data_IF_510457293852
#
_entry.id   IF_510457293852
#
_cell.length_a   1.000
_cell.length_b   1.000
_cell.length_c   1.000
_cell.angle_alpha   90.00
_cell.angle_beta   90.00
_cell.angle_gamma   90.00
#
_symmetry.space_group_name_H-M   'P 1'
#
loop_
_entity.id
_entity.type
_entity.pdbx_description
1 polymer ?
#
# COMPACT_ATOMS: atom_id res chain seq x y z
N UNK A 1 10.15 12.49 -67.41
CA UNK A 1 8.88 12.94 -66.40
C UNK A 1 9.48 13.41 -65.26
N UNK A 2 8.86 14.64 -64.37
CA UNK A 2 9.74 14.83 -63.39
C UNK A 2 8.83 14.15 -62.16
N UNK A 3 8.82 13.48 -61.47
CA UNK A 3 7.98 12.94 -60.54
C UNK A 3 8.45 13.59 -58.61
N UNK A 4 8.04 14.59 -58.21
CA UNK A 4 8.25 15.02 -57.00
C UNK A 4 8.62 14.15 -55.65
N UNK A 5 9.55 15.46 -55.29
CA UNK A 5 10.15 15.41 -54.16
C UNK A 5 9.13 15.38 -52.68
N UNK A 6 8.80 14.55 -52.18
CA UNK A 6 7.87 14.30 -50.82
C UNK A 6 8.47 14.73 -49.90
N UNK A 7 7.90 15.84 -49.10
CA UNK A 7 8.67 16.11 -48.00
C UNK A 7 8.15 15.50 -46.67
N UNK A 8 9.26 14.83 -46.55
CA UNK A 8 8.99 14.02 -45.00
C UNK A 8 9.59 14.92 -44.11
N UNK A 9 7.62 16.01 -43.35
CA UNK A 9 7.95 16.42 -42.40
C UNK A 9 7.68 15.34 -41.41
N UNK A 10 9.35 15.31 -40.56
CA UNK A 10 9.84 14.62 -39.39
C UNK A 10 8.55 14.55 -38.57
N UNK A 11 7.59 13.88 -37.96
CA UNK A 11 7.36 14.34 -36.72
C UNK A 11 7.91 13.99 -35.46
N UNK A 12 8.01 15.35 -34.95
CA UNK A 12 8.83 15.65 -33.91
C UNK A 12 8.58 14.92 -32.62
N UNK A 13 9.25 14.18 -32.30
CA UNK A 13 8.84 13.13 -30.90
C UNK A 13 8.59 13.99 -29.74
N UNK A 14 7.38 14.45 -29.39
CA UNK A 14 7.37 15.05 -28.09
C UNK A 14 7.75 14.37 -27.12
N UNK A 15 8.97 15.08 -26.91
CA UNK A 15 9.44 14.51 -25.27
C UNK A 15 9.11 14.97 -23.76
N UNK A 16 8.33 14.99 -23.43
CA UNK A 16 8.37 15.00 -21.90
C UNK A 16 9.71 15.98 -21.27
N UNK A 17 9.08 16.82 -20.91
CA UNK A 17 10.21 18.06 -20.33
C UNK A 17 9.85 18.41 -18.79
N UNK A 18 10.90 17.91 -17.76
CA UNK A 18 10.57 18.52 -16.79
C UNK A 18 11.17 19.79 -16.27
N UNK A 19 10.09 20.33 -15.46
CA UNK A 19 10.58 21.87 -15.53
C UNK A 19 11.19 22.22 -13.56
N UNK A 20 10.26 22.64 -13.29
CA UNK A 20 10.88 22.96 -11.85
C UNK A 20 9.96 21.88 -11.15
N UNK A 21 10.17 22.03 -9.81
CA UNK A 21 10.58 20.39 -8.51
C UNK A 21 9.40 22.17 -7.99
N UNK A 22 8.41 21.52 -7.01
CA UNK A 22 7.55 22.23 -6.15
C UNK A 22 7.59 21.32 -5.01
N UNK A 23 8.19 21.77 -3.84
CA UNK A 23 8.11 21.10 -2.21
C UNK A 23 7.32 21.28 -1.59
N UNK A 24 6.14 20.48 -1.08
CA UNK A 24 5.41 20.95 -0.30
C UNK A 24 5.05 20.14 1.23
N UNK A 25 5.61 20.63 2.04
CA UNK A 25 5.82 21.10 3.57
C UNK A 25 4.56 20.37 4.50
N UNK A 26 4.19 19.24 5.22
CA UNK A 26 3.03 18.95 5.75
C UNK A 26 3.81 19.04 7.38
N UNK A 27 3.17 19.22 8.15
CA UNK A 27 3.58 18.83 9.65
C UNK A 27 3.06 17.37 9.95
N UNK A 28 3.95 17.13 10.99
CA UNK A 28 3.59 15.35 11.24
C UNK A 28 2.36 15.17 12.24
N UNK A 29 1.25 14.09 11.55
CA UNK A 29 -0.41 14.53 12.80
C UNK A 29 -0.21 12.93 12.36
N UNK A 30 -0.92 12.62 13.35
CA UNK A 30 -1.95 11.19 13.45
C UNK A 30 -2.50 11.25 11.91
N UNK A 31 -2.31 9.84 11.59
CA UNK A 31 -3.31 8.96 10.61
C UNK A 31 -4.51 9.30 10.66
N UNK A 32 -5.40 9.24 10.01
CA UNK A 32 -6.76 8.71 10.26
C UNK A 32 -7.48 7.84 9.01
N UNK A 33 -6.93 7.05 8.47
CA UNK A 33 -7.79 6.47 7.03
C UNK A 33 -6.63 5.08 7.13
N UNK A 34 -6.29 4.89 8.20
CA UNK A 34 -5.07 3.78 7.23
C UNK A 34 -6.25 2.31 8.24
N UNK A 35 -6.30 1.83 7.10
CA UNK A 35 -7.13 0.10 7.06
C UNK A 35 -6.08 -0.64 7.14
N UNK A 36 -5.52 -0.93 7.95
CA UNK A 36 -4.65 -2.59 7.83
C UNK A 36 -5.31 -3.09 8.87
N UNK A 37 -5.17 -4.81 8.45
CA UNK A 37 -5.63 -5.71 9.49
C UNK A 37 -5.04 -5.91 10.59
N UNK A 38 -3.82 -4.99 10.77
CA UNK A 38 -3.63 -4.45 11.72
C UNK A 38 -2.36 -3.55 12.26
N UNK A 39 -2.74 -3.39 13.17
CA UNK A 39 -2.06 -1.75 13.65
C UNK A 39 -2.60 -0.90 13.52
N UNK A 40 -2.81 0.26 14.67
CA UNK A 40 -3.56 1.50 15.14
C UNK A 40 -2.69 2.47 15.04
N UNK A 41 -2.76 3.58 15.26
CA UNK A 41 -2.12 5.22 15.62
C UNK A 41 -0.87 5.04 14.17
N UNK A 42 -1.44 5.39 13.20
CA UNK A 42 -0.30 5.69 11.65
C UNK A 42 0.10 7.30 11.73
N UNK A 43 1.30 7.13 11.20
CA UNK A 43 2.18 8.74 11.28
C UNK A 43 1.32 9.18 10.14
N UNK A 44 0.85 10.40 10.18
CA UNK A 44 0.07 11.13 8.74
C UNK A 44 0.97 12.68 8.66
N UNK A 45 0.14 12.95 7.73
CA UNK A 45 0.48 14.68 7.42
C UNK A 45 -0.46 15.42 7.53
N UNK A 46 -0.87 16.54 7.99
CA UNK A 46 -1.97 17.02 8.12
C UNK A 46 -2.70 17.85 7.30
N UNK A 47 -3.67 18.26 6.83
CA UNK A 47 -4.45 18.11 6.03
C UNK A 47 -3.76 19.45 5.01
N UNK A 48 -3.40 20.72 5.84
CA UNK A 48 -2.50 21.36 4.97
C UNK A 48 -0.75 21.62 5.57
N UNK A 49 -0.71 22.25 4.38
CA UNK A 49 0.83 22.51 4.08
C UNK A 49 1.44 23.74 4.88
N UNK A 50 2.45 23.83 5.83
CA UNK A 50 3.14 24.99 5.97
C UNK A 50 4.11 25.72 5.47
N UNK A 51 4.65 25.08 4.22
CA UNK A 51 5.36 25.88 3.60
C UNK A 51 5.75 25.32 2.26
N UNK A 52 5.49 26.16 1.19
CA UNK A 52 5.87 25.66 -0.32
C UNK A 52 7.34 26.19 -0.70
N UNK A 53 8.10 25.31 -1.46
CA UNK A 53 9.17 25.69 -1.94
C UNK A 53 9.46 25.27 -3.16
N UNK A 54 9.95 26.36 -3.92
CA UNK A 54 10.26 25.70 -5.57
C UNK A 54 11.55 25.58 -5.81
N UNK A 55 12.29 24.78 -6.70
CA UNK A 55 13.71 24.52 -7.19
C UNK A 55 13.40 24.31 -8.48
N UNK A 56 14.73 24.37 -9.14
CA UNK A 56 15.19 23.77 -10.60
C UNK A 56 15.27 22.40 -9.84
N UNK A 57 15.73 21.55 -10.79
CA UNK A 57 15.91 19.83 -10.81
C UNK A 57 17.35 20.08 -10.37
N UNK A 58 18.14 20.58 -10.82
CA UNK A 58 19.50 20.79 -10.06
C UNK A 58 19.69 20.47 -8.83
N UNK A 59 19.12 21.91 -8.52
CA UNK A 59 19.28 22.00 -7.09
C UNK A 59 18.43 21.36 -5.64
N UNK A 60 17.45 20.65 -6.09
CA UNK A 60 16.75 19.59 -5.76
C UNK A 60 17.57 18.67 -5.67
N UNK A 61 18.21 18.08 -6.70
CA UNK A 61 19.30 16.99 -6.78
C UNK A 61 20.56 17.21 -5.41
N UNK A 62 21.07 18.38 -5.29
CA UNK A 62 21.71 18.90 -4.23
C UNK A 62 21.23 18.47 -3.15
N UNK A 63 20.51 18.78 -3.06
CA UNK A 63 19.30 19.07 -1.55
C UNK A 63 18.85 17.71 -1.09
N UNK A 64 18.04 16.59 -2.04
CA UNK A 64 18.24 15.50 -2.10
C UNK A 64 19.18 14.85 -1.25
N UNK A 65 20.58 14.69 -2.22
CA UNK A 65 22.17 14.38 -1.02
C UNK A 65 22.23 14.87 -0.19
N UNK A 66 22.13 15.66 -0.07
CA UNK A 66 22.19 16.73 1.08
C UNK A 66 21.36 16.20 2.73
N UNK A 67 20.33 15.55 2.15
CA UNK A 67 19.20 15.01 3.20
C UNK A 67 19.80 13.82 3.49
N UNK A 68 20.14 13.13 2.07
CA UNK A 68 20.47 11.70 2.60
C UNK A 68 21.69 11.68 3.34
N UNK A 69 22.45 12.31 3.40
CA UNK A 69 24.12 12.41 3.94
C UNK A 69 23.30 12.99 5.41
N UNK A 70 22.91 13.92 5.61
CA UNK A 70 22.48 14.31 7.00
C UNK A 70 21.80 12.55 7.63
N UNK A 71 20.79 12.17 7.48
CA UNK A 71 20.17 10.89 7.65
C UNK A 71 20.80 9.74 8.42
N UNK A 72 21.87 9.43 7.06
CA UNK A 72 23.22 8.46 7.65
C UNK A 72 24.46 8.88 8.68
N UNK A 73 24.20 10.23 9.26
CA UNK A 73 24.39 10.47 10.41
C UNK A 73 23.94 10.78 11.99
N UNK A 74 22.64 11.02 11.51
CA UNK A 74 21.87 11.22 12.59
C UNK A 74 21.09 9.70 12.99
N UNK A 75 21.19 8.77 12.87
CA UNK A 75 21.47 7.23 12.76
C UNK A 75 22.90 6.81 13.39
N UNK A 76 23.23 7.03 13.26
CA UNK A 76 24.83 6.99 14.04
C UNK A 76 24.47 7.18 15.66
N UNK A 77 23.61 8.42 16.05
CA UNK A 77 23.60 8.46 17.49
C UNK A 77 22.45 8.57 18.16
N UNK A 78 21.17 7.83 17.75
CA UNK A 78 20.03 6.67 18.09
C UNK A 78 20.55 5.53 17.99
N UNK A 79 20.74 4.81 19.10
CA UNK A 79 20.74 3.44 19.62
C UNK A 79 19.27 3.12 19.90
N UNK A 80 18.74 3.08 18.85
CA UNK A 80 17.11 2.15 19.17
C UNK A 80 17.92 1.25 18.11
N UNK A 81 18.12 0.31 18.97
CA UNK A 81 18.50 -1.07 18.43
C UNK A 81 17.01 -2.13 17.48
N UNK A 82 16.73 -1.72 16.45
CA UNK A 82 15.26 -2.11 15.92
C UNK A 82 15.44 -1.65 14.20
N UNK A 83 16.40 -1.06 13.95
CA UNK A 83 16.16 -0.25 12.50
C UNK A 83 17.01 -1.48 11.95
N UNK A 84 16.41 -2.43 10.59
CA UNK A 84 17.34 -2.96 9.96
C UNK A 84 18.21 -2.60 9.05
N UNK A 85 19.17 -3.12 9.55
CA UNK A 85 20.53 -2.73 8.83
C UNK A 85 20.65 -2.46 7.49
N UNK A 86 20.44 -1.42 7.30
CA UNK A 86 20.52 -0.68 5.73
C UNK A 86 22.16 -1.95 5.09
N UNK A 87 22.65 -2.08 5.43
CA UNK A 87 23.95 -3.00 5.30
C UNK A 87 23.59 -4.64 4.24
N UNK A 88 22.07 -4.70 5.23
CA UNK A 88 21.84 -6.17 4.32
C UNK A 88 20.71 -6.03 2.92
N UNK A 89 21.09 -5.36 2.06
CA UNK A 89 20.40 -5.67 0.77
C UNK A 89 20.87 -7.09 0.20
N UNK A 90 20.76 -8.02 0.97
CA UNK A 90 20.53 -9.53 0.93
C UNK A 90 19.56 -10.23 1.51
N UNK A 91 19.07 -10.90 0.83
CA UNK A 91 17.81 -11.74 1.17
C UNK A 91 18.21 -12.67 2.47
N UNK A 92 16.64 -13.08 3.17
CA UNK A 92 16.67 -14.04 3.95
C UNK A 92 16.52 -13.08 5.83
N UNK A 93 15.95 -12.38 6.01
CA UNK A 93 15.43 -12.62 7.41
C UNK A 93 13.66 -12.23 7.20
N UNK A 94 12.85 -13.01 7.59
CA UNK A 94 11.32 -12.89 8.32
C UNK A 94 11.49 -11.85 9.43
N UNK A 95 12.42 -11.66 9.63
CA UNK A 95 12.35 -10.44 10.89
C UNK A 95 12.97 -8.90 10.53
N UNK A 96 12.30 -8.28 9.36
CA UNK A 96 12.59 -7.13 9.18
C UNK A 96 11.08 -6.55 8.98
N UNK A 97 9.97 -6.60 8.45
CA UNK A 97 8.73 -6.58 8.97
C UNK A 97 7.83 -7.36 10.02
N UNK A 98 8.36 -7.36 11.13
CA UNK A 98 7.84 -7.67 12.08
C UNK A 98 6.42 -6.37 13.13
N UNK A 99 5.44 -7.20 13.01
CA UNK A 99 4.65 -6.12 13.88
C UNK A 99 5.06 -5.23 15.01
N UNK A 100 5.41 -3.86 14.87
CA UNK A 100 5.40 -3.18 15.66
C UNK A 100 4.42 -2.85 16.79
N UNK A 101 4.90 -2.76 18.35
CA UNK A 101 3.92 -3.18 19.33
C UNK A 101 2.80 -1.90 19.67
N UNK A 102 2.25 -1.52 20.27
CA UNK A 102 1.84 -0.31 20.20
C UNK A 102 2.59 0.85 21.14
N UNK A 103 3.10 0.42 22.01
CA UNK A 103 4.00 1.35 22.79
C UNK A 103 5.18 1.70 21.79
N UNK A 104 5.96 0.98 21.35
CA UNK A 104 7.39 1.23 20.61
C UNK A 104 6.41 2.44 19.51
N UNK A 105 5.24 2.04 19.00
CA UNK A 105 4.31 3.27 17.67
C UNK A 105 4.14 4.14 18.52
N UNK A 106 3.58 3.88 19.75
CA UNK A 106 3.47 5.86 20.58
C UNK A 106 4.78 6.53 20.22
N UNK A 107 5.69 5.25 21.23
CA UNK A 107 7.19 6.33 21.33
C UNK A 107 7.50 6.95 19.74
N UNK A 108 7.78 6.34 18.39
CA UNK A 108 7.68 6.78 17.28
C UNK A 108 6.73 8.03 16.82
N UNK A 109 5.58 7.64 17.19
CA UNK A 109 4.65 9.14 16.85
C UNK A 109 5.15 10.18 17.54
N UNK A 110 5.31 10.15 18.99
CA UNK A 110 6.01 11.57 19.86
C UNK A 110 7.53 11.85 19.78
N UNK A 111 8.17 10.77 18.95
CA UNK A 111 9.66 11.21 18.59
C UNK A 111 9.24 11.93 16.82
N UNK A 112 8.42 11.66 16.20
CA UNK A 112 7.88 12.31 15.11
C UNK A 112 7.66 13.86 15.10
N UNK A 113 7.38 14.22 16.62
CA UNK A 113 6.70 15.39 17.27
C UNK A 113 4.94 15.43 16.66
N UNK A 114 4.65 14.03 16.70
CA UNK A 114 3.35 13.93 17.17
C UNK A 114 3.18 13.57 18.61
N UNK A 115 2.53 14.93 19.66
CA UNK A 115 2.49 14.99 21.03
C UNK A 115 1.43 14.34 20.91
N UNK A 116 0.37 15.39 20.91
CA UNK A 116 -1.26 14.53 21.07
C UNK A 116 -2.08 13.40 20.28
N UNK A 117 -1.85 12.25 20.99
CA UNK A 117 -2.49 11.20 19.98
C UNK A 117 -3.56 10.60 20.69
N UNK A 118 -4.59 10.51 19.44
CA UNK A 118 -6.39 10.68 20.07
C UNK A 118 -6.51 8.86 19.97
N UNK A 119 -7.06 8.66 20.98
CA UNK A 119 -7.09 6.82 21.32
C UNK A 119 -8.61 6.95 20.56
N UNK A 120 -9.69 7.83 20.46
CA UNK A 120 -10.57 7.50 19.71
C UNK A 120 -10.31 6.82 18.25
N UNK A 121 -8.83 6.79 17.45
CA UNK A 121 -9.20 6.13 16.22
C UNK A 121 -8.45 4.80 16.59
N UNK A 122 -8.60 4.42 17.65
CA UNK A 122 -8.22 3.15 17.83
C UNK A 122 -9.92 2.28 17.44
N UNK A 123 -10.46 3.01 18.27
CA UNK A 123 -11.74 2.47 18.51
C UNK A 123 -12.45 2.48 17.07
N UNK A 124 -12.38 3.52 16.31
CA UNK A 124 -13.25 3.78 15.36
C UNK A 124 -12.60 2.80 14.31
N UNK A 125 -11.05 2.43 14.46
CA UNK A 125 -10.37 1.47 13.15
C UNK A 125 -10.94 0.28 13.84
N UNK A 126 -11.52 -0.50 15.14
CA UNK A 126 -11.44 -1.75 15.47
C UNK A 126 -13.17 -1.78 14.69
N UNK A 127 -14.10 -0.88 14.85
CA UNK A 127 -15.86 -0.80 14.41
C UNK A 127 -15.37 -1.14 12.70
N UNK A 128 -14.58 -0.24 12.15
CA UNK A 128 -14.34 -0.46 10.59
C UNK A 128 -14.02 -2.23 10.31
N UNK A 129 -12.86 -2.23 10.99
CA UNK A 129 -12.49 -3.82 10.91
C UNK A 129 -13.45 -4.43 11.52
N UNK A 130 -14.58 -4.96 12.44
CA UNK A 130 -15.39 -5.62 13.04
C UNK A 130 -16.31 -5.61 11.63
N UNK A 131 -16.90 -4.07 11.42
CA UNK A 131 -18.02 -4.51 10.05
C UNK A 131 -17.38 -4.76 8.60
N UNK A 132 -16.10 -5.15 8.81
CA UNK A 132 -15.56 -5.95 7.22
C UNK A 132 -15.15 -7.13 7.74
N UNK A 133 -14.89 -7.98 8.60
CA UNK A 133 -15.21 -9.05 8.58
C UNK A 133 -16.71 -9.59 8.40
N UNK A 134 -17.45 -8.69 8.54
CA UNK A 134 -18.90 -9.66 7.90
C UNK A 134 -19.26 -9.26 6.82
N UNK A 135 -18.69 -10.09 5.57
CA UNK A 135 -18.52 -10.08 4.49
C UNK A 135 -19.16 -11.23 3.53
N UNK A 136 -19.63 -11.18 2.73
CA UNK A 136 -20.10 -12.84 1.84
C UNK A 136 -21.80 -13.09 2.45
N UNK A 137 -22.31 -14.11 2.10
CA UNK A 137 -23.44 -14.89 1.75
C UNK A 137 -23.38 -15.65 3.68
N UNK A 138 -24.21 -15.96 4.26
CA UNK A 138 -24.24 -17.03 5.16
C UNK A 138 -25.11 -18.06 4.87
N UNK A 139 -25.12 -18.46 3.82
CA UNK A 139 -25.86 -19.74 3.75
C UNK A 139 -24.74 -20.85 3.70
N UNK A 140 -25.53 -22.04 4.15
CA UNK A 140 -24.67 -23.18 4.18
C UNK A 140 -24.76 -24.34 2.95
N UNK A 141 -23.64 -24.70 2.38
CA UNK A 141 -22.98 -25.53 1.16
C UNK A 141 -23.84 -25.12 -0.03
N UNK A 142 -24.82 -24.64 -0.19
CA UNK A 142 -25.44 -23.92 -1.36
C UNK A 142 -26.41 -22.69 -1.07
N UNK A 143 -26.65 -22.02 -2.36
CA UNK A 143 -27.19 -20.38 -2.16
C UNK A 143 -28.66 -21.03 -2.72
N UNK A 144 -29.01 -20.14 -1.95
CA UNK A 144 -30.49 -19.77 -2.44
C UNK A 144 -31.04 -18.62 -3.29
N UNK A 145 -31.44 -18.36 -4.29
CA UNK A 145 -32.12 -17.35 -5.35
C UNK A 145 -32.20 -16.37 -4.14
N UNK A 146 -33.33 -16.55 -3.56
CA UNK A 146 -34.11 -15.34 -3.13
C UNK A 146 -33.26 -14.83 -1.54
N UNK A 147 -32.64 -15.77 -1.09
CA UNK A 147 -32.24 -15.15 0.39
C UNK A 147 -30.57 -15.35 0.65
N UNK A 148 -29.75 -15.50 -0.73
CA UNK A 148 -28.27 -15.43 -0.91
C UNK A 148 -28.36 -13.67 -0.76
N UNK A 149 -27.51 -13.43 -0.37
CA UNK A 149 -26.63 -12.00 0.01
C UNK A 149 -26.08 -11.46 -1.54
N UNK A 150 -25.27 -12.33 -1.77
CA UNK A 150 -24.72 -12.51 -2.95
C UNK A 150 -25.38 -12.73 -4.22
N UNK A 151 -25.97 -13.29 -4.00
CA UNK A 151 -27.12 -13.53 -5.63
C UNK A 151 -27.77 -12.51 -5.72
N UNK A 152 -28.31 -11.88 -4.25
CA UNK A 152 -29.22 -10.71 -4.63
C UNK A 152 -28.04 -9.43 -5.14
N UNK A 153 -26.85 -9.28 -4.40
CA UNK A 153 -26.36 -8.21 -5.15
C UNK A 153 -25.52 -8.23 -6.10
N UNK A 154 -25.83 -9.33 -7.14
CA UNK A 154 -25.34 -9.65 -8.12
C UNK A 154 -24.06 -10.04 -8.32
N UNK A 155 -23.35 -10.55 -7.29
CA UNK A 155 -21.73 -10.80 -7.06
C UNK A 155 -21.51 -12.35 -7.10
N UNK A 156 -20.35 -12.57 -7.53
CA UNK A 156 -19.38 -14.07 -7.40
C UNK A 156 -19.92 -14.25 -5.96
N UNK A 157 -19.73 -15.41 -5.26
CA UNK A 157 -19.32 -16.02 -3.63
C UNK A 157 -17.67 -15.93 -3.72
N UNK A 158 -17.38 -15.88 -3.27
CA UNK A 158 -15.97 -15.87 -2.32
C UNK A 158 -15.32 -16.16 -1.41
N UNK A 159 -14.74 -17.96 -1.63
CA UNK A 159 -14.30 -18.89 -0.48
C UNK A 159 -12.82 -18.77 -0.69
N UNK A 160 -12.30 -18.39 1.01
CA UNK A 160 -10.86 -18.21 0.71
C UNK A 160 -10.40 -19.23 1.81
N UNK A 161 -11.48 -19.33 2.90
CA UNK A 161 -11.24 -20.69 3.37
C UNK A 161 -12.64 -21.29 4.01
N UNK A 162 -12.79 -22.76 4.48
CA UNK A 162 -14.18 -23.19 5.43
C UNK A 162 -14.81 -21.56 5.95
N UNK A 163 -15.99 -21.49 5.72
CA UNK A 163 -16.97 -20.69 6.02
C UNK A 163 -16.30 -18.76 6.13
N UNK A 164 -15.74 -18.17 5.13
CA UNK A 164 -15.23 -17.03 5.01
C UNK A 164 -14.40 -17.02 3.81
N UNK A 165 -15.29 -15.88 2.71
CA UNK A 165 -16.13 -14.48 3.53
C UNK A 165 -17.48 -15.20 3.57
N UNK A 166 -17.80 -16.54 2.55
CA UNK A 166 -18.47 -16.73 2.07
C UNK A 166 -18.98 -18.30 2.73
N UNK A 167 -20.54 -18.25 3.62
CA UNK A 167 -20.42 -19.99 3.99
C UNK A 167 -21.12 -20.77 3.57
N UNK A 168 -21.27 -20.69 1.88
CA UNK A 168 -21.42 -22.12 0.97
C UNK A 168 -20.26 -22.54 0.63
N UNK A 169 -20.14 -23.60 0.41
CA UNK A 169 -19.22 -24.58 0.21
C UNK A 169 -18.88 -24.26 -1.76
N UNK A 170 -17.72 -25.15 -2.07
CA UNK A 170 -17.09 -25.28 -3.24
C UNK A 170 -17.52 -25.96 -4.13
N UNK A 171 -18.05 -27.02 -3.67
CA UNK A 171 -18.77 -28.14 -4.35
C UNK A 171 -20.40 -27.76 -4.55
N UNK A 172 -21.01 -27.32 -3.53
CA UNK A 172 -22.68 -27.05 -3.99
C UNK A 172 -22.90 -25.60 -3.90
N UNK A 173 -22.27 -24.59 -4.19
CA UNK A 173 -22.20 -22.82 -4.13
C UNK A 173 -23.50 -22.97 -5.69
N UNK A 174 -24.09 -22.54 -5.63
CA UNK A 174 -25.14 -22.71 -7.14
C UNK A 174 -25.35 -20.61 -7.68
N UNK A 175 -24.28 -20.13 -6.89
CA UNK A 175 -24.59 -18.50 -7.26
C UNK A 175 -24.43 -18.33 -8.51
N UNK A 176 -25.39 -18.76 -9.36
CA UNK A 176 -25.04 -18.08 -10.94
C UNK A 176 -24.54 -16.75 -11.93
N UNK A 177 -24.15 -15.88 -10.35
CA UNK A 177 -22.69 -15.23 -10.54
C UNK A 177 -21.54 -15.59 -10.89
N UNK A 178 -21.32 -16.94 -9.97
CA UNK A 178 -20.11 -17.89 -10.37
C UNK A 178 -19.41 -17.72 -8.36
N UNK A 179 -18.14 -18.19 -8.32
CA UNK A 179 -18.08 -19.07 -7.22
C UNK A 179 -16.36 -18.75 -7.26
N UNK A 180 -15.93 -17.73 -6.69
CA UNK A 180 -14.54 -18.04 -6.33
C UNK A 180 -13.49 -18.61 -5.47
N UNK A 181 -12.95 -18.96 -5.71
CA UNK A 181 -11.89 -20.07 -4.31
C UNK A 181 -10.54 -19.53 -4.40
N UNK A 182 -10.26 -18.87 -3.46
CA UNK A 182 -9.09 -19.21 -2.89
C UNK A 182 -7.65 -20.28 -3.45
N UNK A 183 -6.69 -19.53 -4.53
CA UNK A 183 -5.59 -20.77 -4.82
C UNK A 183 -4.28 -20.56 -4.85
N UNK A 184 -3.82 -20.89 -3.46
CA UNK A 184 -2.73 -20.14 -3.20
C UNK A 184 -1.48 -20.79 -4.47
N UNK A 185 -1.40 -21.77 -4.75
CA UNK A 185 -0.55 -22.51 -5.75
C UNK A 185 -0.64 -21.13 -7.06
N UNK A 186 -1.51 -20.55 -7.88
CA UNK A 186 -1.41 -19.35 -8.54
C UNK A 186 -0.96 -17.99 -7.71
N UNK A 187 -1.25 -18.05 -6.73
CA UNK A 187 -0.51 -16.91 -5.70
C UNK A 187 0.99 -17.00 -5.91
N UNK A 188 1.61 -18.27 -5.13
CA UNK A 188 2.90 -18.23 -5.19
C UNK A 188 3.77 -18.36 -6.69
N UNK A 189 2.85 -18.55 -7.81
CA UNK A 189 3.49 -18.74 -9.14
C UNK A 189 3.42 -17.41 -9.75
N UNK A 190 2.56 -16.03 -9.67
CA UNK A 190 2.59 -15.29 -9.68
C UNK A 190 3.55 -14.22 -8.83
N UNK A 191 3.60 -14.66 -7.88
CA UNK A 191 4.78 -14.12 -7.22
C UNK A 191 6.26 -14.20 -7.86
N UNK A 192 6.94 -15.53 -7.92
CA UNK A 192 7.63 -16.13 -8.36
C UNK A 192 8.12 -15.10 -9.88
N UNK A 193 7.35 -15.48 -10.37
CA UNK A 193 7.00 -14.53 -11.93
C UNK A 193 7.36 -13.30 -11.95
N UNK A 194 6.65 -12.56 -11.10
CA UNK A 194 6.78 -11.04 -10.97
C UNK A 194 7.88 -10.60 -10.29
N UNK A 195 8.51 -11.64 -9.35
CA UNK A 195 10.22 -11.17 -9.10
C UNK A 195 10.90 -11.19 -9.90
N UNK A 196 10.76 -12.80 -10.54
CA UNK A 196 11.68 -12.80 -11.75
C UNK A 196 12.15 -11.66 -12.85
N UNK A 197 10.96 -11.00 -12.49
CA UNK A 197 10.62 -10.00 -13.79
C UNK A 197 11.20 -8.41 -13.65
N UNK A 198 11.12 -8.36 -12.42
CA UNK A 198 11.76 -7.26 -11.46
C UNK A 198 13.54 -7.48 -11.36
N UNK A 199 13.65 -8.30 -11.15
CA UNK A 199 15.39 -8.58 -11.12
C UNK A 199 15.58 -9.12 -12.74
N UNK A 200 15.33 -9.30 -13.79
CA UNK A 200 15.92 -9.51 -14.68
C UNK A 200 15.52 -8.25 -15.81
N UNK A 201 15.02 -7.06 -15.32
CA UNK A 201 15.86 -5.60 -15.81
C UNK A 201 16.12 -4.83 -15.19
N UNK A 202 17.34 -5.66 -15.37
CA UNK A 202 18.73 -5.00 -14.95
C UNK A 202 19.75 -5.11 -16.22
#
# INVERSE_FOLDING_TARGET
MMHSRENNKSMKKRAVRFGNVTELSFPRQQGHSCIPSKGDLTLGMAKRHCSIDHFTIDDYEKKKLHRVYREKFNISSHNNQLFCDKSSMFMQSPQCLQPIGINERLLLLKEAGVEDIDDEEKDDCNFIRNSREICGCECRDYCDPDVCSCILAEIPCQIERANFPCGCTTDNCKNPNGCNIYNLTKVQTHYHRTIKKLKGNK
#
